data_IF_144615602904
#
_entry.id   IF_144615602904
#
_cell.length_a   1.000
_cell.length_b   1.000
_cell.length_c   1.000
_cell.angle_alpha   90.00
_cell.angle_beta   90.00
_cell.angle_gamma   90.00
#
_symmetry.space_group_name_H-M   'P 1'
#
loop_
_entity.id
_entity.type
_entity.pdbx_description
1 polymer ?
#
# COMPACT_ATOMS: atom_id res chain seq x y z
N UNK A 1 11.16 -19.90 -26.35
CA UNK A 1 12.55 -19.65 -27.30
C UNK A 1 12.47 -20.52 -28.46
N UNK A 2 11.67 -21.84 -27.88
CA UNK A 2 12.07 -22.64 -28.69
C UNK A 2 10.49 -22.26 -29.71
N UNK A 3 9.53 -22.46 -29.60
CA UNK A 3 8.50 -21.87 -30.26
C UNK A 3 8.66 -20.91 -31.62
N UNK A 4 9.56 -19.74 -31.02
CA UNK A 4 10.22 -18.98 -31.71
C UNK A 4 11.65 -18.99 -32.54
N UNK A 5 12.05 -20.08 -32.48
CA UNK A 5 13.36 -20.21 -33.06
C UNK A 5 13.11 -19.97 -34.77
N UNK A 6 13.99 -19.15 -35.45
CA UNK A 6 13.91 -19.25 -36.64
C UNK A 6 12.53 -18.46 -37.33
N UNK A 7 11.89 -18.26 -36.79
CA UNK A 7 10.79 -17.25 -36.61
C UNK A 7 10.79 -16.02 -36.60
N UNK A 8 10.02 -14.69 -37.30
CA UNK A 8 9.80 -13.56 -36.83
C UNK A 8 8.55 -12.95 -36.43
N UNK A 9 8.25 -12.47 -35.68
CA UNK A 9 6.87 -11.69 -35.21
C UNK A 9 6.41 -10.63 -35.71
N UNK A 10 7.21 -10.68 -37.27
CA UNK A 10 6.50 -9.68 -37.90
C UNK A 10 7.45 -8.01 -37.94
N UNK A 11 6.86 -7.37 -38.77
CA UNK A 11 7.26 -5.72 -38.59
C UNK A 11 5.71 -4.98 -38.73
N UNK A 12 4.74 -5.31 -38.33
CA UNK A 12 3.72 -4.85 -38.39
C UNK A 12 3.40 -3.94 -37.00
N UNK A 13 2.40 -3.65 -36.18
CA UNK A 13 2.16 -3.21 -34.99
C UNK A 13 2.22 -4.21 -33.93
N UNK A 14 2.28 -5.47 -33.86
CA UNK A 14 2.81 -6.51 -32.87
C UNK A 14 3.93 -5.84 -31.99
N UNK A 15 4.49 -6.02 -31.07
CA UNK A 15 5.38 -6.16 -30.31
C UNK A 15 5.77 -7.18 -29.01
N UNK A 16 6.59 -7.62 -28.89
CA UNK A 16 7.08 -9.01 -27.59
C UNK A 16 8.11 -7.91 -26.91
N UNK A 17 7.53 -8.08 -25.66
CA UNK A 17 8.90 -8.12 -24.76
C UNK A 17 9.09 -9.08 -23.91
N UNK A 18 10.34 -9.23 -23.53
CA UNK A 18 10.61 -10.24 -22.35
C UNK A 18 11.44 -9.64 -21.33
N UNK A 19 10.71 -10.06 -19.90
CA UNK A 19 11.64 -9.32 -19.15
C UNK A 19 11.61 -10.89 -18.03
N UNK A 20 13.04 -11.54 -17.81
CA UNK A 20 13.37 -12.16 -17.11
C UNK A 20 13.42 -11.90 -15.23
N UNK A 21 12.52 -12.76 -14.88
CA UNK A 21 12.68 -12.06 -13.24
C UNK A 21 13.48 -12.43 -12.83
N UNK A 22 14.98 -12.34 -12.80
CA UNK A 22 15.86 -12.09 -12.43
C UNK A 22 17.06 -12.12 -13.14
N UNK A 23 18.14 -11.30 -12.49
CA UNK A 23 19.52 -11.68 -13.30
C UNK A 23 20.15 -13.00 -13.60
N UNK A 24 19.97 -13.53 -12.02
CA UNK A 24 20.76 -15.20 -12.84
C UNK A 24 19.84 -15.98 -13.65
N UNK A 25 18.53 -15.90 -13.85
CA UNK A 25 17.63 -15.98 -15.04
C UNK A 25 18.01 -15.32 -16.59
N UNK A 26 18.41 -14.20 -16.35
CA UNK A 26 18.53 -13.74 -17.48
C UNK A 26 20.10 -14.49 -18.08
N UNK A 27 20.95 -14.51 -16.77
CA UNK A 27 22.70 -14.86 -17.59
C UNK A 27 22.10 -16.49 -17.93
N UNK A 28 21.09 -17.05 -17.46
CA UNK A 28 21.06 -18.35 -17.84
C UNK A 28 19.91 -18.32 -19.39
N UNK A 29 19.40 -17.63 -19.61
CA UNK A 29 19.03 -17.13 -21.05
C UNK A 29 19.76 -17.12 -22.07
N UNK A 30 21.29 -16.05 -21.62
CA UNK A 30 22.02 -16.04 -22.26
C UNK A 30 22.77 -17.05 -22.67
N UNK A 31 23.28 -18.06 -21.74
CA UNK A 31 24.48 -18.98 -21.84
C UNK A 31 23.75 -20.12 -22.56
N UNK A 32 22.64 -20.40 -22.05
CA UNK A 32 21.93 -21.48 -23.03
C UNK A 32 21.22 -20.81 -24.40
N UNK A 33 21.83 -19.86 -24.91
CA UNK A 33 21.45 -19.67 -26.21
C UNK A 33 19.82 -19.26 -26.20
N UNK A 34 18.71 -19.09 -25.65
CA UNK A 34 17.73 -18.57 -25.82
C UNK A 34 17.27 -16.67 -26.11
N UNK A 35 17.95 -15.98 -25.48
CA UNK A 35 17.97 -14.88 -25.33
C UNK A 35 18.30 -14.83 -26.84
N UNK A 36 19.85 -15.35 -27.40
CA UNK A 36 19.16 -14.64 -28.74
C UNK A 36 18.22 -15.74 -29.67
N UNK A 37 17.95 -16.49 -29.39
CA UNK A 37 16.98 -17.15 -30.40
C UNK A 37 15.67 -16.01 -30.34
N UNK A 38 15.38 -15.65 -29.05
CA UNK A 38 14.06 -14.72 -28.69
C UNK A 38 14.45 -13.02 -29.66
N UNK A 39 15.94 -12.57 -29.53
CA UNK A 39 16.34 -11.26 -30.16
C UNK A 39 16.25 -11.73 -31.62
N UNK A 40 16.18 -12.89 -32.31
CA UNK A 40 16.33 -12.97 -33.56
C UNK A 40 15.19 -12.53 -34.39
N UNK A 41 14.09 -12.95 -33.46
CA UNK A 41 12.71 -13.16 -33.97
C UNK A 41 12.11 -11.49 -34.02
N UNK A 42 13.00 -10.43 -33.39
CA UNK A 42 12.65 -9.28 -33.08
C UNK A 42 12.06 -8.73 -31.79
N UNK A 43 11.74 -9.80 -30.79
CA UNK A 43 11.27 -9.60 -29.64
C UNK A 43 12.63 -8.45 -28.18
N UNK A 44 11.65 -7.68 -28.20
CA UNK A 44 12.96 -6.63 -26.93
C UNK A 44 13.40 -7.70 -25.58
N UNK A 45 14.26 -7.95 -25.43
CA UNK A 45 14.76 -8.04 -24.26
C UNK A 45 14.77 -7.39 -23.11
N UNK A 46 14.16 -7.29 -21.92
CA UNK A 46 14.09 -5.96 -20.76
C UNK A 46 14.68 -6.90 -19.47
N UNK A 47 15.20 -5.68 -18.52
CA UNK A 47 15.62 -6.12 -17.30
C UNK A 47 14.03 -6.33 -16.27
N UNK A 48 14.43 -6.96 -15.64
CA UNK A 48 12.88 -7.36 -14.66
C UNK A 48 12.79 -6.03 -14.05
N UNK A 49 11.75 -5.59 -13.98
CA UNK A 49 11.61 -4.24 -13.36
C UNK A 49 9.90 -4.35 -13.16
N UNK A 50 8.78 -3.54 -12.30
CA UNK A 50 7.69 -3.15 -12.14
C UNK A 50 7.16 -2.11 -13.07
N UNK A 51 6.35 -2.64 -13.71
CA UNK A 51 5.83 -1.39 -15.21
C UNK A 51 4.84 -1.92 -16.13
N UNK A 52 4.60 -2.88 -16.47
CA UNK A 52 4.30 -3.20 -17.65
C UNK A 52 2.72 -3.45 -16.70
N UNK A 53 2.32 -4.19 -15.80
CA UNK A 53 0.92 -4.35 -14.91
C UNK A 53 -0.01 -2.76 -14.56
N UNK A 54 1.19 -1.75 -14.67
CA UNK A 54 0.66 -0.84 -14.03
C UNK A 54 0.71 0.43 -15.56
N UNK A 55 0.97 0.17 -16.77
CA UNK A 55 1.68 0.66 -17.69
C UNK A 55 2.47 1.71 -17.20
N UNK A 56 3.33 1.53 -16.41
CA UNK A 56 5.03 2.53 -16.66
C UNK A 56 5.96 1.87 -17.85
N UNK A 57 5.63 1.26 -19.13
CA UNK A 57 5.99 0.67 -20.03
C UNK A 57 5.15 -0.83 -20.88
N UNK A 58 5.41 -0.49 -22.24
CA UNK A 58 4.84 -1.31 -23.20
C UNK A 58 3.49 -1.19 -23.22
N UNK A 59 2.84 -0.19 -23.05
CA UNK A 59 1.40 0.50 -23.58
C UNK A 59 1.07 -0.12 -24.13
N UNK A 60 -0.27 -0.78 -24.49
CA UNK A 60 -0.67 -1.13 -25.95
C UNK A 60 -1.13 0.70 -26.34
N UNK A 61 -1.29 0.28 -27.43
CA UNK A 61 -2.49 1.87 -28.42
C UNK A 61 -3.64 1.83 -28.14
N UNK A 62 -4.18 2.99 -28.62
CA UNK A 62 -5.87 2.84 -28.31
C UNK A 62 -6.40 2.01 -28.96
N UNK A 63 -7.29 1.58 -28.03
CA UNK A 63 -8.07 -0.07 -29.03
C UNK A 63 -7.18 -1.05 -28.77
N UNK A 64 -5.98 -1.37 -28.62
CA UNK A 64 -4.79 -2.22 -28.04
C UNK A 64 -5.08 -3.37 -27.59
N UNK A 65 -4.86 -4.35 -27.82
CA UNK A 65 -5.02 -5.42 -27.00
C UNK A 65 -3.89 -6.38 -26.38
N UNK A 66 -3.37 -5.95 -25.40
CA UNK A 66 -2.44 -6.91 -24.54
C UNK A 66 -2.28 -8.37 -24.23
N UNK A 67 -1.52 -8.65 -24.49
CA UNK A 67 -1.27 -10.36 -24.09
C UNK A 67 -0.02 -10.55 -23.12
N UNK A 68 -0.45 -11.48 -22.03
CA UNK A 68 0.63 -10.85 -20.59
C UNK A 68 0.88 -12.39 -19.56
N UNK A 69 1.92 -12.95 -19.54
CA UNK A 69 2.27 -13.67 -18.54
C UNK A 69 2.67 -12.89 -17.25
N UNK A 70 1.55 -12.49 -16.15
CA UNK A 70 1.77 -11.75 -15.34
C UNK A 70 1.30 -12.01 -13.94
N UNK A 71 1.35 -12.23 -12.62
CA UNK A 71 0.75 -12.44 -11.83
C UNK A 71 -0.49 -11.23 -11.54
N UNK A 72 -0.79 -10.25 -12.06
CA UNK A 72 -2.11 -9.48 -11.84
C UNK A 72 -2.12 -8.69 -13.16
N UNK A 73 -3.43 -8.39 -13.05
CA UNK A 73 -4.70 -8.13 -14.11
C UNK A 73 -5.29 -7.34 -13.73
N UNK A 74 -5.35 -5.44 -13.63
CA UNK A 74 -5.72 -4.61 -13.33
C UNK A 74 -6.50 -3.66 -14.19
N UNK A 75 -8.32 -3.55 -13.93
CA UNK A 75 -8.82 -2.95 -14.37
C UNK A 75 -8.59 -1.42 -14.77
N UNK A 76 -8.29 -0.76 -16.25
CA UNK A 76 -7.82 0.48 -16.20
C UNK A 76 -6.60 0.78 -15.54
N UNK A 77 -5.44 -0.28 -16.06
CA UNK A 77 -4.07 0.39 -15.18
C UNK A 77 -3.36 0.28 -16.52
N UNK A 78 -4.11 0.08 -17.96
CA UNK A 78 -3.03 0.07 -18.59
C UNK A 78 -3.05 0.72 -19.33
N UNK A 79 -1.57 1.41 -19.74
CA UNK A 79 -1.52 2.81 -19.97
C UNK A 79 -1.75 3.96 -19.08
N UNK A 80 -1.17 3.53 -17.95
CA UNK A 80 -1.19 4.57 -17.26
C UNK A 80 -2.96 5.72 -17.22
N UNK A 81 -4.03 5.30 -16.99
CA UNK A 81 -5.18 6.20 -17.32
C UNK A 81 -5.50 6.56 -18.49
N UNK A 82 -6.54 5.58 -19.06
CA UNK A 82 -7.26 6.13 -20.83
C UNK A 82 -7.68 7.30 -20.16
N UNK A 83 -7.31 7.72 -21.14
CA UNK A 83 -8.33 9.20 -21.42
C UNK A 83 -8.66 9.66 -22.47
N UNK A 84 -9.69 10.47 -22.61
CA UNK A 84 -10.02 11.12 -23.68
C UNK A 84 -10.93 10.04 -24.87
N UNK A 85 -11.41 8.96 -23.71
CA UNK A 85 -12.18 7.75 -24.20
C UNK A 85 -11.23 6.81 -24.65
N UNK A 86 -10.09 6.85 -25.12
CA UNK A 86 -9.75 5.59 -24.98
C UNK A 86 -9.76 4.49 -24.50
N UNK A 87 -9.33 3.28 -24.86
CA UNK A 87 -10.10 1.70 -24.35
C UNK A 87 -8.55 0.93 -24.62
N UNK A 88 -7.86 -0.14 -23.78
CA UNK A 88 -7.03 -1.30 -24.25
C UNK A 88 -7.51 -2.33 -23.71
N UNK A 89 -7.16 -3.22 -23.98
CA UNK A 89 -7.85 -4.94 -22.84
C UNK A 89 -6.72 -5.29 -22.93
N UNK A 90 -6.62 -6.27 -21.73
CA UNK A 90 -5.68 -6.94 -21.28
C UNK A 90 -6.09 -8.59 -20.78
N UNK A 91 -5.56 -9.28 -21.37
CA UNK A 91 -5.80 -10.77 -21.09
C UNK A 91 -4.38 -11.51 -20.13
N UNK A 92 -4.13 -12.97 -19.79
CA UNK A 92 -3.52 -13.15 -19.00
C UNK A 92 -3.64 -14.22 -19.84
N UNK A 93 -1.83 -14.63 -20.23
CA UNK A 93 -1.94 -16.30 -20.81
C UNK A 93 -0.75 -16.33 -20.11
N UNK A 94 -0.62 -17.96 -20.99
CA UNK A 94 1.13 -18.65 -20.61
C UNK A 94 1.70 -18.13 -21.17
N UNK A 95 3.25 -18.22 -20.97
CA UNK A 95 4.38 -17.87 -21.79
C UNK A 95 4.51 -18.50 -23.42
N UNK A 96 3.89 -19.94 -23.49
CA UNK A 96 4.42 -20.46 -24.62
C UNK A 96 3.09 -20.40 -25.60
N UNK A 97 1.54 -19.58 -25.12
CA UNK A 97 0.85 -19.61 -25.92
C UNK A 97 1.21 -18.01 -26.19
N UNK A 98 1.83 -16.90 -25.55
CA UNK A 98 2.65 -15.96 -26.09
C UNK A 98 3.36 -15.99 -26.99
N UNK A 99 4.04 -16.65 -26.93
CA UNK A 99 5.08 -17.37 -27.96
C UNK A 99 4.37 -17.71 -29.23
N UNK A 100 3.46 -18.64 -29.27
CA UNK A 100 2.86 -18.86 -30.45
C UNK A 100 2.20 -17.86 -30.93
N UNK A 101 1.17 -17.03 -30.20
CA UNK A 101 0.62 -15.68 -30.39
C UNK A 101 1.84 -14.92 -31.49
N UNK A 102 3.39 -15.03 -30.90
CA UNK A 102 3.99 -14.22 -31.73
C UNK A 102 4.37 -14.81 -32.61
N UNK A 103 4.60 -16.10 -33.20
CA UNK A 103 4.61 -16.29 -33.94
C UNK A 103 4.31 -17.00 -35.08
N UNK A 104 3.04 -16.37 -34.64
CA UNK A 104 1.44 -15.86 -35.93
C UNK A 104 1.33 -14.70 -35.55
N UNK A 105 2.41 -13.70 -35.31
CA UNK A 105 2.65 -12.31 -36.13
C UNK A 105 1.33 -11.23 -34.90
N UNK A 106 0.92 -11.60 -33.91
CA UNK A 106 0.13 -11.58 -33.28
C UNK A 106 -1.22 -11.56 -33.24
N UNK A 107 -1.54 -12.74 -34.16
CA UNK A 107 -3.12 -13.52 -34.05
C UNK A 107 -2.90 -14.79 -33.23
N UNK A 108 -4.13 -14.01 -32.26
CA UNK A 108 -3.94 -15.75 -31.42
C UNK A 108 -4.23 -16.85 -31.16
N UNK A 109 -3.11 -17.40 -30.90
CA UNK A 109 -2.95 -18.67 -31.30
C UNK A 109 -2.20 -19.13 -30.30
N UNK A 110 -3.03 -21.01 -29.30
CA UNK A 110 -2.93 -21.72 -28.25
C UNK A 110 -1.59 -22.30 -28.68
N UNK A 111 -1.02 -22.35 -27.55
CA UNK A 111 0.27 -23.54 -27.52
C UNK A 111 0.38 -24.58 -28.18
N UNK A 112 -0.80 -25.38 -28.07
CA UNK A 112 -1.46 -26.59 -28.22
C UNK A 112 -1.66 -26.89 -29.92
N UNK A 113 -1.76 -26.06 -30.71
CA UNK A 113 -1.82 -25.65 -32.33
C UNK A 113 -0.25 -25.39 -32.90
N UNK A 114 0.56 -25.77 -32.08
CA UNK A 114 1.93 -25.62 -32.35
C UNK A 114 2.54 -27.17 -32.40
N UNK A 115 3.35 -27.70 -33.28
CA UNK A 115 4.20 -28.48 -33.41
C UNK A 115 5.60 -28.24 -33.27
N UNK A 116 6.08 -28.61 -31.86
CA UNK A 116 7.13 -27.71 -31.60
C UNK A 116 7.91 -29.01 -30.50
N UNK A 117 9.02 -29.46 -30.74
CA UNK A 117 9.55 -29.86 -29.78
C UNK A 117 10.50 -29.03 -28.98
N UNK A 118 10.10 -29.14 -27.32
CA UNK A 118 11.02 -28.72 -26.09
C UNK A 118 12.12 -28.90 -26.28
N UNK A 119 13.14 -28.09 -26.12
CA UNK A 119 14.61 -28.41 -24.88
C UNK A 119 14.49 -28.65 -23.55
N UNK A 120 13.68 -28.44 -23.00
CA UNK A 120 13.10 -28.07 -21.58
C UNK A 120 14.75 -28.03 -20.74
N UNK A 121 15.46 -27.16 -20.75
CA UNK A 121 16.86 -26.63 -19.96
C UNK A 121 16.54 -27.02 -18.98
N UNK A 122 17.85 -27.82 -17.76
CA UNK A 122 17.45 -27.61 -16.36
C UNK A 122 17.59 -26.28 -16.16
N UNK A 123 17.44 -25.36 -15.17
CA UNK A 123 17.84 -24.72 -14.49
C UNK A 123 19.06 -24.97 -13.54
N UNK A 124 19.68 -23.97 -13.63
CA UNK A 124 20.84 -23.82 -12.79
C UNK A 124 21.21 -22.53 -11.96
N UNK A 125 21.04 -22.20 -10.64
CA UNK A 125 21.19 -21.14 -9.94
C UNK A 125 22.66 -20.64 -10.17
N UNK A 126 23.19 -19.80 -10.82
CA UNK A 126 24.78 -19.19 -10.67
C UNK A 126 24.41 -18.16 -9.40
N UNK A 127 24.98 -18.09 -8.57
CA UNK A 127 24.98 -16.52 -7.61
C UNK A 127 25.90 -16.00 -7.74
N UNK A 128 26.88 -16.37 -8.79
CA UNK A 128 27.98 -14.97 -9.14
C UNK A 128 27.68 -13.55 -9.16
N UNK A 129 26.98 -13.39 -9.77
CA UNK A 129 26.10 -12.09 -9.88
C UNK A 129 26.23 -11.47 -9.09
N UNK A 130 25.43 -12.03 -7.94
CA UNK A 130 25.31 -11.68 -6.73
C UNK A 130 26.34 -11.56 -5.50
N UNK A 131 27.48 -12.03 -5.37
CA UNK A 131 28.17 -12.48 -4.95
C UNK A 131 29.58 -10.94 -5.55
N UNK A 132 29.35 -10.35 -7.14
CA UNK A 132 30.40 -9.58 -7.41
C UNK A 132 29.10 -8.13 -7.05
N UNK A 133 28.23 -8.20 -6.75
CA UNK A 133 27.20 -7.23 -6.58
C UNK A 133 26.62 -6.64 -5.18
N UNK A 134 26.75 -7.65 -4.75
CA UNK A 134 25.79 -7.15 -3.22
C UNK A 134 27.09 -7.57 -2.02
N UNK A 135 27.60 -6.94 -1.38
CA UNK A 135 28.47 -7.02 0.15
C UNK A 135 28.04 -7.86 1.46
N UNK A 136 28.65 -8.97 0.99
CA UNK A 136 28.49 -10.26 1.97
C UNK A 136 29.69 -10.15 3.07
N UNK A 137 29.01 -9.93 4.74
CA UNK A 137 29.94 -10.13 5.84
C UNK A 137 30.00 -11.41 5.99
N UNK A 138 29.70 -12.27 5.64
CA UNK A 138 29.58 -13.88 5.88
C UNK A 138 29.29 -14.02 6.85
N UNK A 139 28.49 -13.34 7.62
CA UNK A 139 28.21 -13.90 8.57
C UNK A 139 28.49 -13.14 10.24
N UNK A 140 29.63 -12.51 10.14
CA UNK A 140 30.74 -11.47 10.63
C UNK A 140 29.58 -10.11 11.00
N UNK A 141 29.32 -9.76 11.62
CA UNK A 141 28.61 -8.81 12.53
C UNK A 141 29.90 -7.35 13.02
N UNK A 142 29.85 -6.53 12.11
CA UNK A 142 30.43 -4.89 12.58
C UNK A 142 29.53 -4.04 13.41
N UNK A 143 29.79 -3.89 14.20
CA UNK A 143 28.93 -2.89 15.42
C UNK A 143 29.45 -1.78 14.98
N UNK A 144 30.33 -1.02 14.51
CA UNK A 144 31.22 -0.12 14.55
C UNK A 144 30.47 0.83 13.30
N UNK A 145 30.20 0.11 11.97
CA UNK A 145 29.54 0.46 10.59
C UNK A 145 28.86 1.33 10.52
N UNK A 146 29.05 2.63 10.03
CA UNK A 146 28.45 3.41 9.56
C UNK A 146 27.41 3.40 9.04
N UNK A 147 25.89 3.47 9.33
CA UNK A 147 25.46 3.85 7.96
C UNK A 147 24.61 5.01 7.54
N UNK A 148 25.12 4.90 6.64
CA UNK A 148 25.51 6.14 5.65
C UNK A 148 23.68 6.16 4.72
N UNK A 149 22.65 7.34 5.35
CA UNK A 149 21.62 6.75 3.94
C UNK A 149 22.24 7.62 2.89
N UNK A 150 21.17 7.24 1.75
CA UNK A 150 21.24 7.80 0.82
C UNK A 150 20.13 9.45 0.67
N UNK A 151 20.57 10.01 -0.39
CA UNK A 151 20.19 11.69 -0.42
C UNK A 151 18.44 11.56 0.33
N UNK A 152 17.58 10.46 -0.98
CA UNK A 152 16.38 9.97 -0.81
C UNK A 152 16.20 9.25 0.16
N UNK A 153 16.48 8.63 1.39
CA UNK A 153 16.12 7.82 2.32
C UNK A 153 16.32 8.47 3.30
N UNK A 154 15.44 8.69 4.50
CA UNK A 154 14.80 9.24 6.07
C UNK A 154 14.68 8.12 6.66
N UNK A 155 14.91 7.97 7.87
CA UNK A 155 14.26 7.23 8.90
C UNK A 155 12.59 7.17 8.73
N UNK A 156 12.12 6.43 9.71
CA UNK A 156 10.94 6.33 10.31
C UNK A 156 10.72 7.31 11.14
N UNK A 157 9.50 8.29 11.49
CA UNK A 157 9.56 8.68 12.43
C UNK A 157 9.23 7.79 14.19
N UNK A 158 9.52 8.20 15.24
CA UNK A 158 8.83 7.33 16.22
C UNK A 158 7.36 6.83 16.20
N UNK A 159 7.16 5.92 16.76
CA UNK A 159 5.60 5.43 16.33
C UNK A 159 5.10 5.31 18.37
N UNK A 160 4.37 6.11 18.41
CA UNK A 160 3.81 5.86 19.73
C UNK A 160 2.92 4.42 20.16
N UNK A 161 3.36 4.46 21.77
CA UNK A 161 1.99 3.03 21.55
C UNK A 161 0.75 3.12 21.89
N UNK A 162 -0.32 2.14 21.69
CA UNK A 162 -1.62 2.65 21.86
C UNK A 162 -1.67 3.07 22.97
N UNK A 163 -2.73 4.79 23.32
CA UNK A 163 -2.84 5.01 24.24
C UNK A 163 -4.04 4.24 25.24
N UNK A 164 -4.68 4.46 26.50
CA UNK A 164 -5.96 4.41 27.24
C UNK A 164 -6.93 4.48 26.62
N UNK A 165 -6.81 5.72 26.44
CA UNK A 165 -8.12 6.55 25.58
C UNK A 165 -7.76 7.22 24.56
N UNK A 166 -8.67 7.13 23.65
CA UNK A 166 -8.12 8.09 22.57
C UNK A 166 -8.74 8.84 21.21
N UNK A 167 -8.79 9.81 21.29
CA UNK A 167 -9.41 11.22 20.42
C UNK A 167 -9.53 11.12 19.16
N UNK A 168 -10.15 10.82 18.15
CA UNK A 168 -10.09 10.74 16.81
C UNK A 168 -10.29 12.66 16.15
N UNK A 169 -9.95 13.11 15.30
CA UNK A 169 -10.60 13.98 14.50
C UNK A 169 -10.61 12.78 13.06
N UNK A 170 -12.08 13.28 12.55
CA UNK A 170 -12.38 12.92 10.99
C UNK A 170 -11.98 13.83 10.22
N UNK A 171 -11.08 13.21 9.40
CA UNK A 171 -10.14 14.30 8.44
C UNK A 171 -10.63 14.10 7.30
N UNK A 172 -11.04 13.24 6.87
CA UNK A 172 -11.98 12.78 5.44
C UNK A 172 -12.95 11.49 5.45
N UNK A 173 -13.88 12.14 4.72
CA UNK A 173 -15.18 11.11 4.52
C UNK A 173 -15.38 11.05 2.97
N UNK A 174 -15.12 9.56 2.55
CA UNK A 174 -15.26 9.27 1.33
C UNK A 174 -16.46 8.07 0.92
N UNK A 175 -17.05 8.77 0.16
CA UNK A 175 -18.45 7.66 0.09
C UNK A 175 -18.12 7.29 -1.31
N UNK A 176 -17.41 7.07 -2.33
CA UNK A 176 -17.45 6.48 -3.17
C UNK A 176 -17.22 4.84 -3.11
N UNK A 177 -18.13 3.57 -3.34
CA UNK A 177 -18.23 2.94 -3.23
C UNK A 177 -17.14 1.85 -2.92
N UNK A 178 -15.95 2.71 -3.97
CA UNK A 178 -14.18 1.66 -3.49
C UNK A 178 -13.42 2.96 -3.68
N UNK A 179 -12.54 2.61 -2.76
CA UNK A 179 -11.83 3.93 -2.32
C UNK A 179 -10.39 3.23 -3.18
N UNK A 180 -9.68 3.05 -3.61
CA UNK A 180 -8.42 2.39 -4.74
C UNK A 180 -7.11 2.87 -3.48
N UNK A 181 -6.28 2.16 -3.74
CA UNK A 181 -4.81 2.29 -2.85
C UNK A 181 -4.27 3.70 -3.64
N UNK A 182 -4.27 3.61 -4.73
CA UNK A 182 -3.73 4.85 -6.08
C UNK A 182 -4.68 6.28 -5.47
N UNK A 183 -5.81 6.03 -4.70
CA UNK A 183 -5.99 7.63 -4.40
C UNK A 183 -5.81 8.18 -2.92
N UNK A 184 -5.78 6.84 -2.53
CA UNK A 184 -5.28 6.91 -1.16
C UNK A 184 -3.41 7.52 -1.11
N UNK A 185 -3.47 6.70 -1.98
CA UNK A 185 -1.20 7.69 -2.16
C UNK A 185 -1.17 7.42 -3.67
N UNK A 186 -0.91 8.44 -4.57
CA UNK A 186 -0.84 8.33 -6.14
C UNK A 186 0.40 7.71 -6.09
N UNK A 187 1.06 5.96 -6.50
CA UNK A 187 2.36 5.13 -6.54
C UNK A 187 3.33 5.53 -7.32
N UNK A 188 2.49 6.15 -8.70
CA UNK A 188 3.09 6.30 -9.68
C UNK A 188 4.30 7.76 -9.87
N UNK A 189 3.28 8.56 -8.97
CA UNK A 189 3.86 9.83 -9.06
C UNK A 189 4.81 10.29 -7.69
N UNK A 190 4.71 9.22 -6.62
CA UNK A 190 5.64 9.13 -5.76
C UNK A 190 6.60 8.28 -5.81
N UNK A 191 7.28 7.37 -6.42
CA UNK A 191 8.15 6.57 -6.64
C UNK A 191 9.06 6.84 -5.73
N UNK A 192 9.66 8.22 -6.43
CA UNK A 192 10.93 9.16 -5.76
C UNK A 192 10.86 9.02 -4.45
N UNK A 193 9.78 9.37 -3.62
CA UNK A 193 9.81 8.93 -2.19
C UNK A 193 9.24 7.58 -1.28
N UNK A 194 9.42 6.60 -2.04
CA UNK A 194 9.23 5.73 -1.43
C UNK A 194 10.26 5.30 -0.24
N UNK A 195 11.24 5.78 -0.13
CA UNK A 195 12.24 5.53 1.13
C UNK A 195 12.49 6.58 1.83
N UNK A 196 11.53 7.75 2.12
CA UNK A 196 11.27 8.77 2.26
C UNK A 196 9.90 9.01 3.21
N UNK A 197 9.22 8.49 4.18
CA UNK A 197 7.88 8.26 4.80
C UNK A 197 7.10 9.64 4.91
N UNK A 198 8.16 10.50 5.38
CA UNK A 198 7.33 12.28 5.84
C UNK A 198 7.44 12.52 4.42
N UNK A 199 7.92 13.12 3.33
CA UNK A 199 8.09 13.03 2.00
C UNK A 199 6.96 12.23 1.36
N UNK A 200 6.70 11.16 1.45
CA UNK A 200 5.82 10.41 0.87
C UNK A 200 4.04 10.67 1.06
N UNK A 201 4.09 11.15 2.72
CA UNK A 201 3.24 11.12 3.24
C UNK A 201 1.92 12.42 2.60
N UNK A 202 3.15 13.38 2.28
CA UNK A 202 2.75 14.84 2.14
C UNK A 202 1.99 14.68 0.63
N UNK A 203 1.58 13.11 -0.02
CA UNK A 203 0.82 13.00 -1.04
C UNK A 203 -0.37 12.26 -0.49
N UNK A 204 -0.82 12.46 0.75
CA UNK A 204 -1.63 11.21 1.21
C UNK A 204 -3.26 11.87 0.39
N UNK A 205 -3.81 10.90 -0.08
CA UNK A 205 -5.28 11.73 -0.46
C UNK A 205 -5.12 13.01 -1.55
N UNK A 206 -4.02 13.04 -2.06
CA UNK A 206 -3.76 14.17 -2.63
C UNK A 206 -4.48 14.73 -3.97
N UNK A 207 -5.39 13.08 -4.81
CA UNK A 207 -6.01 13.31 -5.87
C UNK A 207 -7.61 13.22 -5.49
N UNK A 208 -7.61 13.03 -4.28
CA UNK A 208 -9.07 12.60 -3.48
C UNK A 208 -9.34 13.67 -2.64
N UNK A 209 -8.76 13.90 -1.72
CA UNK A 209 -8.92 14.83 -0.89
C UNK A 209 -7.91 15.73 -0.58
N UNK A 210 -7.43 16.48 -1.54
CA UNK A 210 -6.22 17.54 -1.26
C UNK A 210 -5.97 18.21 0.18
N UNK A 211 -7.08 18.90 0.66
CA UNK A 211 -6.79 18.99 2.06
C UNK A 211 -6.47 18.28 3.40
N UNK A 212 -6.71 16.78 3.16
CA UNK A 212 -6.52 16.05 4.16
C UNK A 212 -5.11 15.83 4.82
N UNK A 213 -4.39 16.31 4.01
CA UNK A 213 -2.76 16.33 5.02
C UNK A 213 -2.67 17.48 5.80
N UNK A 214 -3.34 18.84 5.46
CA UNK A 214 -3.24 20.21 6.26
C UNK A 214 -3.70 19.43 7.47
N UNK A 215 -5.40 19.17 7.27
CA UNK A 215 -6.13 18.55 8.72
C UNK A 215 -5.70 17.46 10.04
N UNK A 216 -4.78 16.65 8.59
CA UNK A 216 -4.10 15.72 9.75
C UNK A 216 -3.25 16.49 10.25
N UNK A 217 -2.53 16.95 10.08
CA UNK A 217 -0.87 17.62 10.59
C UNK A 217 -1.53 18.99 11.87
N UNK A 218 -2.43 19.56 11.72
CA UNK A 218 -3.10 20.44 12.43
C UNK A 218 -3.60 19.59 13.66
N UNK A 219 -4.25 17.87 13.71
CA UNK A 219 -4.68 17.07 14.71
C UNK A 219 -3.22 17.14 15.51
N UNK A 220 -2.48 16.65 14.76
CA UNK A 220 -1.26 15.86 15.09
C UNK A 220 -0.07 16.70 16.15
N UNK A 221 -0.36 18.13 15.67
CA UNK A 221 0.20 18.82 16.58
C UNK A 221 -0.30 18.78 18.44
N UNK A 222 -1.48 18.69 18.31
CA UNK A 222 -1.67 17.57 19.92
C UNK A 222 -0.98 16.70 20.29
N UNK A 223 -0.81 15.98 19.39
CA UNK A 223 -0.12 14.40 19.87
C UNK A 223 1.51 14.63 20.24
N UNK A 224 1.66 15.42 19.72
CA UNK A 224 3.45 15.72 19.63
C UNK A 224 3.52 16.81 21.15
N UNK A 225 2.54 17.64 21.49
CA UNK A 225 2.64 18.28 22.48
C UNK A 225 2.12 17.28 23.87
N UNK A 226 1.41 16.26 23.79
CA UNK A 226 1.59 15.16 24.63
C UNK A 226 2.74 14.19 24.55
N UNK A 227 3.58 14.07 24.02
CA UNK A 227 4.75 13.55 23.52
C UNK A 227 6.03 14.25 24.15
N UNK A 228 5.63 15.40 23.87
CA UNK A 228 6.54 16.48 24.70
C UNK A 228 6.53 16.69 26.08
N UNK A 229 4.99 16.01 27.25
CA UNK A 229 5.06 16.97 28.29
C UNK A 229 4.46 18.42 27.79
N UNK A 230 3.86 18.54 26.53
CA UNK A 230 3.28 20.05 26.62
C UNK A 230 1.93 19.82 26.48
N UNK A 231 1.16 21.18 26.86
CA UNK A 231 -0.41 21.10 26.97
C UNK A 231 -0.59 20.92 25.80
N UNK A 232 -1.59 19.89 25.11
CA UNK A 232 -2.51 19.64 23.72
C UNK A 232 -2.91 20.87 23.53
N UNK A 233 -3.64 21.47 24.35
CA UNK A 233 -4.93 22.27 23.80
C UNK A 233 -4.16 23.65 23.55
N UNK A 234 -3.34 23.72 23.82
CA UNK A 234 -2.30 25.14 23.38
C UNK A 234 -1.92 24.86 22.15
N UNK A 235 -1.60 23.54 21.67
CA UNK A 235 -0.83 23.11 20.47
C UNK A 235 -2.27 23.06 19.48
N UNK A 236 -3.32 22.99 19.71
CA UNK A 236 -5.10 22.56 19.28
C UNK A 236 -5.98 23.09 19.94
N UNK A 237 -6.29 24.36 20.25
CA UNK A 237 -7.08 25.09 21.05
C UNK A 237 -8.30 24.52 20.60
N UNK A 238 -8.90 23.85 19.60
CA UNK A 238 -10.46 23.47 19.45
C UNK A 238 -10.41 22.03 20.19
N UNK A 239 -8.98 21.54 20.93
CA UNK A 239 -9.54 20.23 21.95
C UNK A 239 -10.02 20.63 22.69
N UNK A 240 -10.10 22.07 23.41
CA UNK A 240 -10.41 22.42 25.13
C UNK A 240 -12.24 21.97 25.11
N UNK A 241 -12.69 22.46 23.73
CA UNK A 241 -14.14 22.29 23.79
C UNK A 241 -14.63 20.56 23.55
N UNK A 242 -13.48 19.79 23.24
CA UNK A 242 -13.79 18.50 23.02
C UNK A 242 -13.68 17.91 24.46
N UNK A 243 -12.26 17.99 25.09
CA UNK A 243 -12.21 17.65 26.36
C UNK A 243 -13.28 18.10 27.53
N UNK A 244 -14.07 19.53 27.55
CA UNK A 244 -14.85 19.85 27.99
C UNK A 244 -15.94 18.73 28.05
N UNK A 245 -16.44 18.76 26.99
CA UNK A 245 -17.85 17.27 26.69
C UNK A 245 -17.01 16.33 27.17
N UNK A 246 -16.05 15.40 26.99
CA UNK A 246 -15.67 14.77 27.55
C UNK A 246 -15.50 14.38 29.09
N UNK A 247 -15.18 15.18 29.74
CA UNK A 247 -14.70 15.06 31.60
C UNK A 247 -16.29 15.75 32.22
N UNK A 248 -17.32 15.47 31.35
CA UNK A 248 -19.07 15.19 31.44
C UNK A 248 -18.98 14.06 32.30
N UNK A 249 -18.29 13.21 31.22
CA UNK A 249 -19.04 11.62 31.41
C UNK A 249 -17.65 10.92 31.67
N UNK A 250 -16.55 11.20 31.75
CA UNK A 250 -14.73 10.76 31.86
C UNK A 250 -14.05 11.87 32.98
N UNK A 251 -14.42 11.82 33.67
CA UNK A 251 -13.11 13.11 34.50
C UNK A 251 -11.82 12.64 35.17
N UNK A 252 -11.54 11.38 34.29
CA UNK A 252 -10.35 10.92 34.87
C UNK A 252 -9.47 10.82 33.85
N UNK A 253 -10.07 11.22 32.41
CA UNK A 253 -9.01 11.66 31.27
C UNK A 253 -8.41 12.72 30.88
N UNK A 254 -6.80 12.25 30.53
CA UNK A 254 -5.93 13.29 31.33
C UNK A 254 -4.81 13.10 30.10
N UNK A 255 -3.91 14.14 29.68
CA UNK A 255 -2.70 13.81 28.23
C UNK A 255 -2.00 12.69 28.95
N UNK A 256 -1.82 12.41 30.35
CA UNK A 256 -0.80 10.95 30.73
C UNK A 256 -2.14 9.78 29.68
N UNK A 257 -3.37 9.27 30.02
CA UNK A 257 -3.78 8.44 29.55
C UNK A 257 -4.50 8.61 28.24
N UNK A 258 -4.58 9.74 27.90
CA UNK A 258 -5.43 9.34 25.95
C UNK A 258 -3.71 10.03 25.03
N UNK A 259 -4.35 9.59 23.67
CA UNK A 259 -4.02 9.75 22.14
C UNK A 259 -4.71 10.88 22.09
N UNK A 260 -4.05 11.79 20.88
CA UNK A 260 -5.03 12.88 19.94
C UNK A 260 -4.44 12.11 18.70
N UNK A 261 -5.56 12.10 17.29
CA UNK A 261 -4.90 11.57 16.08
C UNK A 261 -5.90 11.77 15.27
N UNK A 262 -6.21 11.76 13.94
CA UNK A 262 -6.68 11.59 12.80
C UNK A 262 -7.33 10.40 12.45
N UNK A 263 -8.72 10.40 11.89
CA UNK A 263 -9.01 8.85 11.62
C UNK A 263 -9.81 9.38 10.00
N UNK A 264 -9.87 8.72 9.05
CA UNK A 264 -10.89 8.47 7.95
C UNK A 264 -12.13 7.84 7.89
N UNK A 265 -12.96 8.06 7.14
CA UNK A 265 -14.16 6.80 7.22
C UNK A 265 -13.92 6.91 5.36
N UNK A 266 -14.06 5.54 5.15
CA UNK A 266 -14.52 5.19 3.47
C UNK A 266 -15.16 4.22 3.57
N UNK A 267 -15.84 3.80 2.66
CA UNK A 267 -17.10 2.82 2.26
C UNK A 267 -15.99 1.59 2.14
N UNK A 268 -15.22 1.64 1.27
CA UNK A 268 -14.52 0.38 0.91
C UNK A 268 -12.85 0.80 0.28
N UNK A 269 -12.35 0.81 1.43
CA UNK A 269 -10.61 1.49 1.10
C UNK A 269 -9.70 0.36 1.34
N UNK A 270 -8.90 0.38 0.35
CA UNK A 270 -7.93 -0.27 0.33
C UNK A 270 -7.56 -0.97 -1.48
N UNK A 271 -8.55 -0.96 -2.03
CA UNK A 271 -8.29 -1.81 -3.66
C UNK A 271 -7.65 -1.38 -4.01
N UNK A 272 -6.27 -1.93 -4.82
CA UNK A 272 -4.84 -2.14 -5.01
C UNK A 272 -4.14 -3.19 -4.68
N UNK A 273 -2.35 -2.11 -5.04
CA UNK A 273 -1.29 -2.43 -5.09
C UNK A 273 -0.39 -1.89 -3.86
N UNK A 274 -0.95 -0.61 -3.74
CA UNK A 274 0.61 -0.08 -2.53
C UNK A 274 -0.21 0.31 -1.25
N UNK A 275 -0.78 -0.73 -0.92
CA UNK A 275 -1.23 -1.12 0.74
C UNK A 275 -0.83 -0.83 1.58
N UNK A 276 0.77 -0.87 1.95
CA UNK A 276 1.49 -0.28 2.80
C UNK A 276 1.57 1.42 2.66
N UNK A 277 2.02 1.58 1.77
CA UNK A 277 2.22 3.08 1.32
C UNK A 277 0.86 3.63 1.99
N UNK A 278 -0.55 3.30 1.64
CA UNK A 278 -1.59 3.88 1.88
C UNK A 278 -1.78 3.40 3.35
N UNK A 279 -1.73 2.52 4.14
CA UNK A 279 -1.63 3.00 5.66
C UNK A 279 -0.03 3.41 6.33
N UNK A 280 0.58 3.40 6.07
CA UNK A 280 2.13 3.86 6.58
C UNK A 280 1.80 5.62 6.42
N UNK A 281 1.32 6.12 5.40
CA UNK A 281 1.69 7.29 4.96
C UNK A 281 0.47 8.18 6.14
N UNK A 282 -0.52 7.40 6.41
CA UNK A 282 -1.86 8.00 7.29
C UNK A 282 -1.08 8.46 8.65
N UNK A 283 -0.43 6.93 8.91
CA UNK A 283 -0.26 6.55 10.51
C UNK A 283 1.07 8.11 10.62
N UNK A 284 2.21 7.90 9.53
CA UNK A 284 3.08 8.57 9.54
C UNK A 284 2.36 10.60 9.84
N UNK A 285 1.35 10.66 9.73
CA UNK A 285 1.08 12.00 9.55
C UNK A 285 -0.29 12.27 10.62
N UNK A 286 0.05 11.14 11.56
CA UNK A 286 -1.13 10.89 13.38
C UNK A 286 -2.23 10.20 12.82
N UNK A 287 -2.15 9.38 11.99
CA UNK A 287 -3.49 8.30 12.13
C UNK A 287 -3.66 7.32 12.65
N UNK A 288 -4.59 7.18 13.65
CA UNK A 288 -4.71 6.33 14.34
C UNK A 288 -5.84 4.81 13.92
N UNK A 289 -6.67 5.22 13.35
CA UNK A 289 -7.73 4.66 12.77
C UNK A 289 -8.14 4.77 11.49
N UNK A 290 -8.79 3.79 10.98
CA UNK A 290 -9.66 3.68 9.49
C UNK A 290 -11.24 3.28 10.35
N UNK A 291 -11.60 3.87 9.54
CA UNK A 291 -13.62 3.32 9.82
C UNK A 291 -13.93 3.46 8.09
N UNK A 292 -14.64 2.13 8.27
CA UNK A 292 -14.74 1.32 7.23
C UNK A 292 -16.09 0.74 7.09
N UNK A 293 -16.99 0.55 5.96
CA UNK A 293 -18.39 -0.20 6.13
C UNK A 293 -17.49 -1.71 5.71
N UNK A 294 -16.70 -1.61 4.90
CA UNK A 294 -15.85 -3.23 4.58
C UNK A 294 -14.75 -2.39 3.22
N UNK A 295 -13.16 -3.46 4.20
CA UNK A 295 -11.92 -3.87 3.31
C UNK A 295 -11.61 -4.02 2.61
N UNK A 296 -11.73 -3.63 1.33
CA UNK A 296 -11.59 -4.02 -0.06
C UNK A 296 -10.22 -5.12 -0.17
N UNK A 297 -9.90 -5.30 0.47
CA UNK A 297 -8.57 -6.56 0.14
C UNK A 297 -8.17 -6.58 2.05
N UNK A 298 -8.08 -8.17 2.94
CA UNK A 298 -7.71 -8.15 3.77
C UNK A 298 -6.07 -7.84 4.14
N UNK A 299 -5.30 -7.66 2.79
CA UNK A 299 -3.99 -7.28 2.72
C UNK A 299 -3.75 -5.53 3.32
N UNK A 300 -4.67 -4.78 2.89
CA UNK A 300 -5.24 -3.34 3.30
C UNK A 300 -4.97 -3.36 5.02
N UNK A 301 -6.66 -3.95 5.25
CA UNK A 301 -6.67 -4.81 6.74
C UNK A 301 -4.95 -4.47 7.47
N UNK A 302 -4.48 -5.18 7.28
CA UNK A 302 -3.57 -5.84 8.01
C UNK A 302 -2.15 -5.12 7.63
N UNK A 303 -2.74 -4.36 6.79
CA UNK A 303 -1.24 -3.09 6.55
C UNK A 303 -1.88 -1.65 7.76
N UNK A 304 -2.64 -1.78 8.12
CA UNK A 304 -2.78 -0.53 9.00
C UNK A 304 -3.15 -1.50 9.97
N UNK A 305 -3.02 -2.60 10.96
CA UNK A 305 -2.62 -3.42 12.17
C UNK A 305 -1.24 -3.03 12.00
N UNK A 306 -0.65 -3.25 11.39
CA UNK A 306 1.12 -3.47 10.84
C UNK A 306 1.58 -2.36 11.31
N UNK A 307 0.77 -0.99 11.51
CA UNK A 307 1.13 0.40 11.54
C UNK A 307 0.69 0.74 12.77
N UNK A 308 0.07 -0.18 13.12
CA UNK A 308 -0.35 0.06 14.89
C UNK A 308 -2.07 0.85 14.69
N UNK A 309 -2.33 0.97 13.59
CA UNK A 309 -4.01 1.47 13.44
C UNK A 309 -5.03 0.76 13.31
N UNK A 310 -5.86 1.34 14.25
CA UNK A 310 -7.30 0.30 14.31
C UNK A 310 -7.74 0.50 13.05
N UNK A 311 -8.52 -0.99 12.33
CA UNK A 311 -9.22 -1.07 11.55
C UNK A 311 -10.85 -1.48 11.78
N UNK A 312 -11.31 -0.38 12.15
CA UNK A 312 -12.95 0.16 12.70
C UNK A 312 -13.80 -0.30 12.15
N UNK A 313 -14.73 -1.08 11.41
CA UNK A 313 -15.72 -1.38 10.86
C UNK A 313 -16.87 -0.71 11.53
N UNK A 314 -18.16 0.44 10.55
CA UNK A 314 -19.42 0.41 10.98
C UNK A 314 -20.35 -0.03 10.28
N UNK A 315 -21.23 -0.26 10.69
CA UNK A 315 -22.44 -0.68 9.49
C UNK A 315 -22.45 0.04 8.44
N UNK A 316 -23.35 -0.50 7.22
CA UNK A 316 -23.63 0.64 6.37
C UNK A 316 -25.38 1.88 6.42
N UNK A 317 -25.28 2.79 6.79
CA UNK A 317 -26.13 3.59 6.48
C UNK A 317 -26.16 4.85 7.10
N UNK A 318 -26.75 5.94 8.05
CA UNK A 318 -26.74 7.50 8.23
C UNK A 318 -24.87 6.81 9.54
N UNK A 319 -23.98 7.74 9.00
CA UNK A 319 -23.02 7.59 9.88
C UNK A 319 -23.31 8.79 11.40
N UNK A 320 -23.46 8.32 12.02
CA UNK A 320 -23.58 9.44 13.90
C UNK A 320 -21.88 10.64 13.29
N UNK A 321 -20.94 10.69 12.46
CA UNK A 321 -20.19 11.58 12.65
C UNK A 321 -20.24 12.08 11.03
N UNK A 322 -19.43 13.07 10.69
CA UNK A 322 -19.37 13.90 9.70
C UNK A 322 -17.53 14.67 9.59
N UNK A 323 -17.00 14.79 8.47
CA UNK A 323 -15.52 15.26 8.70
C UNK A 323 -15.77 16.57 9.33
N UNK A 324 -14.84 16.44 9.93
CA UNK A 324 -14.58 17.48 10.90
C UNK A 324 -14.82 17.23 12.59
N UNK A 325 -15.59 16.14 12.59
CA UNK A 325 -16.57 15.88 14.19
C UNK A 325 -14.92 15.09 15.10
N UNK A 326 -15.03 15.76 16.00
CA UNK A 326 -14.31 14.73 17.15
C UNK A 326 -15.30 13.10 17.32
N UNK A 327 -14.32 12.32 17.91
CA UNK A 327 -14.85 10.77 18.29
C UNK A 327 -13.88 11.07 19.48
N UNK A 328 -14.45 10.14 20.43
CA UNK A 328 -13.94 9.67 21.67
C UNK A 328 -13.91 7.87 21.87
N UNK A 329 -13.12 7.77 22.09
CA UNK A 329 -13.51 5.67 22.31
C UNK A 329 -12.37 5.48 23.78
N UNK A 330 -13.58 5.51 24.83
CA UNK A 330 -12.84 5.25 25.98
C UNK A 330 -12.19 4.30 26.20
N UNK A 331 -11.08 3.74 26.92
CA UNK A 331 -10.76 1.87 27.21
C UNK A 331 -10.39 1.30 26.07
N UNK A 332 -9.48 2.07 24.89
CA UNK A 332 -9.16 1.62 23.87
C UNK A 332 -8.14 0.35 23.58
N UNK A 333 -7.11 0.78 24.62
CA UNK A 333 -6.24 -0.28 25.03
C UNK A 333 -6.57 -1.55 25.63
N UNK A 334 -7.30 -1.26 26.53
CA UNK A 334 -8.26 -2.15 27.31
C UNK A 334 -8.97 -3.26 26.71
N UNK A 335 -9.57 -2.52 25.28
CA UNK A 335 -10.62 -3.18 24.50
C UNK A 335 -9.60 -4.06 23.72
N UNK A 336 -8.81 -4.02 23.38
CA UNK A 336 -7.72 -4.83 22.56
C UNK A 336 -7.28 -5.39 23.41
N UNK A 337 -6.54 -5.56 24.66
CA UNK A 337 -5.86 -6.05 25.49
C UNK A 337 -7.27 -7.18 25.88
N UNK A 338 -8.38 -6.87 25.96
CA UNK A 338 -9.68 -7.98 26.52
C UNK A 338 -10.17 -8.52 25.45
N UNK A 339 -9.62 -8.33 24.22
CA UNK A 339 -9.70 -9.68 22.79
C UNK A 339 -11.68 -8.78 22.56
N UNK A 340 -11.87 -7.56 22.78
CA UNK A 340 -13.32 -6.99 22.26
C UNK A 340 -13.38 -7.53 20.66
N UNK A 341 -14.53 -7.19 20.21
CA UNK A 341 -15.10 -7.06 18.80
C UNK A 341 -15.54 -6.26 18.63
N UNK A 342 -15.84 -5.27 19.39
CA UNK A 342 -16.83 -4.64 19.44
C UNK A 342 -16.68 -2.95 20.88
N UNK A 343 -16.54 -2.13 20.51
CA UNK A 343 -16.34 -0.63 21.34
C UNK A 343 -16.85 0.35 21.27
N UNK A 344 -17.57 0.28 22.54
CA UNK A 344 -18.50 1.80 22.62
C UNK A 344 -17.58 3.38 22.23
N UNK A 345 -17.69 4.19 20.96
CA UNK A 345 -17.29 5.11 20.57
C UNK A 345 -18.43 6.13 21.34
N UNK A 346 -18.10 7.66 21.09
CA UNK A 346 -18.54 8.72 21.28
C UNK A 346 -18.47 10.04 19.98
N UNK A 347 -19.28 10.65 19.41
CA UNK A 347 -18.78 11.48 18.65
C UNK A 347 -19.47 13.05 19.68
N UNK A 348 -18.59 13.79 19.47
CA UNK A 348 -18.48 14.80 20.33
C UNK A 348 -19.46 15.70 19.03
N UNK A 349 -20.93 16.63 19.67
CA UNK A 349 -21.44 17.44 19.01
C UNK A 349 -22.08 18.45 19.81
N UNK A 350 -21.81 19.76 19.30
CA UNK A 350 -22.75 20.65 20.53
C UNK A 350 -22.57 20.19 22.05
N UNK A 351 -21.19 20.12 21.95
CA UNK A 351 -20.78 19.79 23.32
C UNK A 351 -21.32 18.78 24.22
N UNK A 352 -22.11 17.95 23.82
CA UNK A 352 -22.57 16.48 24.32
C UNK A 352 -21.86 15.69 23.58
N UNK A 353 -21.79 14.55 24.67
CA UNK A 353 -21.59 13.00 23.83
C UNK A 353 -22.62 12.15 23.75
N UNK A 354 -22.30 11.63 21.82
CA UNK A 354 -23.77 11.07 21.79
C UNK A 354 -22.99 9.62 21.55
N UNK A 355 -23.41 8.77 21.63
CA UNK A 355 -22.71 7.35 21.45
C UNK A 355 -22.87 6.46 20.13
N UNK A 356 -22.17 5.63 19.79
CA UNK A 356 -22.29 4.72 18.91
C UNK A 356 -21.38 3.51 18.69
N UNK A 357 -21.31 2.26 18.07
CA UNK A 357 -20.42 1.44 18.40
C UNK A 357 -19.21 1.10 16.90
N UNK A 358 -18.54 0.83 17.49
CA UNK A 358 -17.31 0.30 16.09
C UNK A 358 -16.83 -0.78 16.50
N UNK A 359 -16.96 -1.68 15.43
CA UNK A 359 -16.42 -3.15 15.39
C UNK A 359 -14.86 -3.23 15.17
N UNK A 360 -14.16 -3.97 15.87
CA UNK A 360 -12.96 -4.57 15.41
C UNK A 360 -12.10 -5.17 14.92
N UNK A 361 -13.76 -6.57 14.84
CA UNK A 361 -13.70 -7.91 13.83
C UNK A 361 -12.71 -8.55 14.73
N UNK A 362 -12.32 -9.78 14.35
CA UNK A 362 -11.30 -10.84 14.55
C UNK A 362 -10.08 -10.47 14.41
N UNK A 363 -9.33 -9.77 15.55
CA UNK A 363 -7.96 -9.90 15.64
C UNK A 363 -7.42 -11.00 16.42
N UNK A 364 -6.30 -11.06 15.71
CA UNK A 364 -5.17 -12.37 16.39
C UNK A 364 -4.38 -11.76 17.13
N UNK A 365 -3.85 -12.49 18.36
CA UNK A 365 -2.74 -12.02 19.55
C UNK A 365 -1.46 -11.52 18.92
N UNK A 366 -0.75 -11.83 18.01
CA UNK A 366 0.30 -11.13 17.33
C UNK A 366 -0.31 -9.60 16.81
N UNK A 367 -1.57 -9.32 16.01
CA UNK A 367 -2.13 -8.23 15.52
C UNK A 367 -2.34 -7.11 16.72
N UNK A 368 -3.15 -8.15 18.02
CA UNK A 368 -3.11 -7.11 19.05
C UNK A 368 -2.10 -6.42 19.52
N UNK A 369 -0.69 -7.45 20.18
CA UNK A 369 0.64 -6.73 20.71
C UNK A 369 0.90 -5.72 19.48
N UNK A 370 1.12 -5.59 18.01
CA UNK A 370 1.70 -4.92 16.74
C UNK A 370 0.50 -3.50 17.02
N UNK A 371 -0.61 -3.57 17.53
CA UNK A 371 -1.32 -2.42 17.76
C UNK A 371 -1.21 -1.91 19.05
N UNK A 372 -1.20 -2.86 20.19
CA UNK A 372 -0.46 -2.00 21.74
C UNK A 372 0.55 -1.45 21.73
N UNK A 373 1.77 -1.89 20.62
CA UNK A 373 3.15 -1.47 20.73
C UNK A 373 3.37 -0.02 19.39
N UNK A 374 1.95 -0.14 19.26
CA UNK A 374 2.07 1.21 17.91
C UNK A 374 2.61 0.69 16.64
N UNK A 375 3.14 0.00 16.25
CA UNK A 375 3.86 -0.85 15.12
C UNK A 375 4.35 -1.65 15.04
N UNK A 376 4.34 -2.67 14.26
CA UNK A 376 5.53 -4.14 13.48
C UNK A 376 6.87 -3.90 14.08
N UNK A 377 7.57 -2.44 13.67
CA UNK A 377 8.69 -2.36 14.43
C UNK A 377 9.38 -2.43 15.41
N UNK A 378 8.18 -1.58 16.55
CA UNK A 378 8.52 -1.35 17.81
C UNK A 378 7.99 -3.00 18.27
N UNK A 379 7.11 -3.83 17.89
CA UNK A 379 6.75 -5.03 18.57
C UNK A 379 7.95 -6.31 18.08
N UNK A 380 8.58 -5.84 17.27
CA UNK A 380 9.79 -6.81 16.75
C UNK A 380 11.25 -6.25 17.31
N UNK A 381 11.32 -5.10 17.58
CA UNK A 381 12.33 -4.26 18.92
C UNK A 381 12.36 -5.27 19.65
N UNK A 382 13.84 -6.11 20.03
CA UNK A 382 14.18 -6.88 21.13
C UNK A 382 15.01 -5.83 22.07
#
# INVERSE_FOLDING_TARGET
ADILAGKSIGADEFTLSVYPASMPIWMELVRNGAAAKLMETGAIMKTAFCGPCFGAGDTPSNNGFSIRHSTRNFPNREGSKLQSGQIASVALMDARSIAATAANKGYLTAADEMDVEYTGPKYFFDKTIYENRVFDSKGVADPDVEIKLGPNIKDWPAMSALPENLILKVVSEIHDPVTTTDELIPSGETSSYRSNPLGLAEFTLSRKDPAYVGRAKEVQKAQKAIEAGECPVEALPELKAVLDAVHVQFADVKSENMGVGSTIFAVKPGDGSAREQAASCQKVLGGWANIANEYATKRYRSNLINWGMLPFLIPEGDLPFSNGDYLFIPDVKKAVEDKLTEIQAYVVKDGELKSFTLQMGGLTDDEREIILKGCLINYNRR
#
